data_IF_379642851807
#
_entry.id   IF_379642851807
#
_cell.length_a   1.000
_cell.length_b   1.000
_cell.length_c   1.000
_cell.angle_alpha   90.00
_cell.angle_beta   90.00
_cell.angle_gamma   90.00
#
_symmetry.space_group_name_H-M   'P 1'
#
loop_
_entity.id
_entity.type
_entity.pdbx_description
1 polymer ?
#
# COMPACT_ATOMS: atom_id res chain seq x y z
N UNK A 1 -22.64 -17.11 -55.95
CA UNK A 1 -24.27 -17.62 -56.27
C UNK A 1 -25.41 -17.04 -55.29
N UNK A 2 -26.46 -17.13 -55.34
CA UNK A 2 -27.55 -16.75 -54.20
C UNK A 2 -27.09 -17.73 -52.64
N UNK A 3 -26.87 -18.99 -52.78
CA UNK A 3 -26.52 -20.15 -51.86
C UNK A 3 -24.83 -19.44 -51.14
N UNK A 4 -24.17 -18.90 -52.05
CA UNK A 4 -23.05 -18.30 -51.05
C UNK A 4 -23.44 -16.76 -50.20
N UNK A 5 -24.22 -16.30 -51.00
CA UNK A 5 -24.72 -14.76 -50.09
C UNK A 5 -25.77 -15.42 -49.03
N UNK A 6 -26.29 -16.46 -49.13
CA UNK A 6 -27.27 -16.97 -47.84
C UNK A 6 -26.14 -17.61 -46.95
N UNK A 7 -25.62 -18.81 -47.28
CA UNK A 7 -24.09 -19.34 -46.28
C UNK A 7 -23.60 -18.02 -45.72
N UNK A 8 -22.82 -16.70 -46.70
CA UNK A 8 -22.31 -15.67 -45.90
C UNK A 8 -23.24 -14.74 -44.34
N UNK A 9 -24.29 -14.85 -44.64
CA UNK A 9 -25.62 -14.31 -43.66
C UNK A 9 -25.80 -14.77 -42.70
N UNK A 10 -25.75 -16.67 -43.00
CA UNK A 10 -25.76 -17.27 -41.78
C UNK A 10 -24.59 -17.26 -41.10
N UNK A 11 -22.98 -16.89 -41.39
CA UNK A 11 -22.04 -16.69 -41.13
C UNK A 11 -22.38 -15.19 -39.79
N UNK A 12 -22.29 -14.56 -40.75
CA UNK A 12 -22.74 -13.36 -40.20
C UNK A 12 -23.62 -13.25 -38.76
N UNK A 13 -24.83 -13.75 -38.88
CA UNK A 13 -25.51 -13.92 -38.02
C UNK A 13 -25.22 -14.68 -37.04
N UNK A 14 -24.62 -15.76 -36.93
CA UNK A 14 -23.43 -16.19 -35.97
C UNK A 14 -22.98 -15.72 -35.13
N UNK A 15 -21.84 -15.01 -35.75
CA UNK A 15 -20.91 -14.42 -35.70
C UNK A 15 -21.25 -13.05 -34.25
N UNK A 16 -22.45 -12.48 -34.78
CA UNK A 16 -22.93 -11.10 -34.03
C UNK A 16 -23.73 -11.73 -33.01
N UNK A 17 -24.99 -13.08 -33.49
CA UNK A 17 -25.42 -13.80 -32.21
C UNK A 17 -24.27 -13.82 -30.97
N UNK A 18 -22.99 -13.42 -30.64
CA UNK A 18 -22.42 -13.85 -29.35
C UNK A 18 -22.35 -12.57 -28.54
N UNK A 19 -22.43 -12.64 -27.72
CA UNK A 19 -22.74 -11.56 -26.51
C UNK A 19 -21.06 -11.18 -26.05
N UNK A 20 -20.70 -10.13 -25.63
CA UNK A 20 -19.58 -9.31 -25.18
C UNK A 20 -18.45 -9.71 -26.06
N UNK A 21 -18.36 -9.47 -27.02
CA UNK A 21 -17.17 -9.44 -28.07
C UNK A 21 -16.86 -7.90 -28.46
N UNK A 22 -15.94 -7.87 -28.40
CA UNK A 22 -14.77 -6.94 -28.37
C UNK A 22 -15.48 -6.44 -30.22
N UNK A 23 -15.87 -4.83 -30.54
CA UNK A 23 -16.02 -4.58 -31.84
C UNK A 23 -14.86 -3.57 -31.32
N UNK A 24 -14.30 -3.33 -32.80
CA UNK A 24 -13.19 -2.64 -32.93
C UNK A 24 -13.35 -1.61 -34.00
N UNK A 25 -13.69 -0.72 -33.76
CA UNK A 25 -13.92 0.42 -35.03
C UNK A 25 -12.50 1.84 -34.98
N UNK A 26 -12.03 1.03 -36.02
CA UNK A 26 -10.86 2.02 -36.40
C UNK A 26 -11.70 3.47 -37.14
N UNK A 27 -11.03 4.45 -36.72
CA UNK A 27 -11.48 6.05 -37.18
C UNK A 27 -9.78 6.88 -37.31
N UNK A 28 -9.98 7.63 -38.08
CA UNK A 28 -8.44 8.81 -38.40
C UNK A 28 -7.22 7.94 -37.74
N UNK A 29 -6.58 6.94 -38.33
CA UNK A 29 -5.31 5.86 -37.63
C UNK A 29 -5.54 5.67 -36.37
N UNK A 30 -6.48 5.86 -35.11
CA UNK A 30 -6.71 4.96 -34.14
C UNK A 30 -7.95 3.97 -34.04
N UNK A 31 -7.77 3.11 -33.37
CA UNK A 31 -8.70 1.76 -33.04
C UNK A 31 -9.15 1.89 -31.77
N UNK A 32 -10.11 2.05 -31.46
CA UNK A 32 -10.86 1.80 -30.17
C UNK A 32 -11.93 0.56 -30.45
N UNK A 33 -11.38 0.03 -28.90
CA UNK A 33 -12.33 -1.59 -28.96
C UNK A 33 -13.53 -0.88 -27.87
N UNK A 34 -14.84 -1.05 -28.45
CA UNK A 34 -16.00 -1.55 -27.50
C UNK A 34 -15.93 -2.99 -27.08
N UNK A 35 -17.00 -3.55 -25.69
CA UNK A 35 -17.35 -4.32 -25.79
C UNK A 35 -18.52 -4.61 -25.92
N UNK A 36 -19.18 -4.91 -26.99
CA UNK A 36 -20.32 -4.95 -27.29
C UNK A 36 -21.49 -6.15 -27.51
N UNK A 37 -22.67 -6.28 -27.13
CA UNK A 37 -23.36 -7.27 -27.88
C UNK A 37 -24.59 -6.67 -29.23
N UNK A 38 -24.36 -7.33 -30.21
CA UNK A 38 -25.37 -6.99 -31.12
C UNK A 38 -26.42 -7.51 -30.68
N UNK A 39 -27.94 -5.94 -30.73
CA UNK A 39 -29.04 -6.43 -30.40
C UNK A 39 -30.01 -6.53 -31.52
N UNK A 40 -29.46 -5.62 -32.71
CA UNK A 40 -30.33 -6.07 -34.06
C UNK A 40 -29.67 -6.20 -35.36
N UNK A 41 -30.07 -6.79 -35.99
CA UNK A 41 -29.70 -6.72 -37.21
C UNK A 41 -30.89 -6.60 -38.40
N UNK A 42 -30.20 -5.74 -39.37
CA UNK A 42 -31.68 -6.26 -40.65
C UNK A 42 -30.89 -6.31 -41.69
N UNK A 43 -31.43 -7.32 -43.03
CA UNK A 43 -30.71 -6.90 -43.93
C UNK A 43 -31.99 -6.89 -45.22
N UNK A 44 -31.71 -5.68 -45.68
CA UNK A 44 -33.04 -5.29 -46.73
C UNK A 44 -32.72 -6.00 -47.94
N UNK A 45 -33.40 -6.52 -48.43
CA UNK A 45 -33.45 -7.29 -49.98
C UNK A 45 -34.49 -7.14 -51.22
N UNK A 46 -35.23 -5.84 -50.49
CA UNK A 46 -36.35 -5.34 -51.56
C UNK A 46 -35.69 -5.29 -53.03
N UNK A 47 -34.05 -5.89 -53.23
CA UNK A 47 -33.76 -5.45 -54.66
C UNK A 47 -33.31 -6.41 -55.74
N UNK A 48 -33.75 -7.86 -54.92
CA UNK A 48 -33.04 -9.35 -55.44
C UNK A 48 -32.19 -8.85 -55.83
N UNK A 49 -30.83 -8.51 -55.38
CA UNK A 49 -29.73 -8.27 -55.47
C UNK A 49 -28.90 -9.80 -55.15
N UNK A 50 -28.47 -10.45 -56.15
CA UNK A 50 -27.72 -12.09 -55.90
C UNK A 50 -26.12 -11.97 -55.22
N UNK A 51 -26.17 -11.19 -54.83
CA UNK A 51 -24.35 -10.58 -54.79
C UNK A 51 -24.21 -9.82 -53.69
N UNK A 52 -25.26 -9.23 -53.41
CA UNK A 52 -24.93 -8.04 -52.26
C UNK A 52 -25.89 -7.78 -51.52
N UNK A 53 -26.24 -7.39 -50.31
CA UNK A 53 -27.90 -7.64 -49.48
C UNK A 53 -27.03 -6.16 -48.83
N UNK A 54 -27.51 -4.92 -48.68
CA UNK A 54 -27.34 -3.46 -47.75
C UNK A 54 -28.08 -4.19 -46.26
N UNK A 55 -27.50 -3.89 -45.18
CA UNK A 55 -27.80 -4.55 -43.53
C UNK A 55 -27.26 -3.09 -42.82
N UNK A 56 -27.95 -3.23 -42.00
CA UNK A 56 -27.81 -2.61 -40.60
C UNK A 56 -27.98 -3.53 -39.44
N UNK A 57 -26.73 -3.07 -38.68
CA UNK A 57 -26.92 -3.45 -36.71
C UNK A 57 -26.48 -2.45 -36.08
N UNK A 58 -27.74 -2.80 -34.97
CA UNK A 58 -27.30 -2.13 -33.81
C UNK A 58 -26.98 -3.11 -32.47
N UNK A 59 -25.65 -2.32 -32.10
CA UNK A 59 -24.71 -2.74 -31.14
C UNK A 59 -24.98 -2.49 -29.66
N UNK A 60 -25.35 -3.05 -28.57
CA UNK A 60 -25.28 -2.25 -26.90
C UNK A 60 -23.73 -2.27 -26.41
N UNK A 61 -23.48 -0.95 -26.23
CA UNK A 61 -22.05 -1.16 -24.95
C UNK A 61 -22.57 -0.83 -23.56
N UNK A 62 -22.49 -2.22 -22.89
CA UNK A 62 -23.34 -1.67 -21.77
C UNK A 62 -22.35 -1.01 -20.24
N UNK A 63 -21.03 -1.24 -20.61
CA UNK A 63 -19.87 -0.45 -20.27
C UNK A 63 -20.53 1.21 -20.67
N UNK A 64 -20.61 1.73 -21.47
CA UNK A 64 -20.61 2.89 -22.45
C UNK A 64 -19.35 4.03 -22.54
N UNK A 65 -18.07 3.12 -22.65
CA UNK A 65 -16.54 3.48 -23.21
C UNK A 65 -16.64 2.61 -24.12
N UNK A 66 -15.65 2.79 -24.49
CA UNK A 66 -14.34 3.01 -25.78
C UNK A 66 -13.24 2.87 -25.30
N UNK A 67 -12.30 2.04 -25.51
CA UNK A 67 -11.02 2.05 -25.03
C UNK A 67 -9.92 1.48 -26.10
N UNK A 68 -8.62 2.29 -26.39
CA UNK A 68 -7.29 2.16 -27.06
C UNK A 68 -7.41 0.46 -26.75
N UNK A 69 -7.01 0.41 -27.98
CA UNK A 69 -6.00 -1.29 -27.82
C UNK A 69 -4.72 -1.59 -27.66
N UNK A 70 -4.37 -0.59 -26.95
CA UNK A 70 -2.69 -0.22 -27.38
C UNK A 70 -2.67 0.49 -26.01
N UNK A 71 -1.50 0.07 -25.15
CA UNK A 71 -1.05 0.94 -23.57
C UNK A 71 -0.43 1.93 -24.35
N UNK A 72 -0.23 3.39 -23.58
CA UNK A 72 0.31 4.90 -23.88
C UNK A 72 0.99 4.17 -22.48
N UNK A 73 2.72 4.73 -22.76
CA UNK A 73 3.43 4.82 -21.77
C UNK A 73 3.15 6.61 -20.98
N UNK A 74 2.69 6.72 -19.92
CA UNK A 74 2.91 7.71 -19.27
C UNK A 74 4.62 7.98 -18.70
N UNK A 75 4.73 7.38 -17.94
CA UNK A 75 6.04 7.54 -17.52
C UNK A 75 6.84 6.03 -17.78
N UNK A 76 8.18 6.70 -18.44
CA UNK A 76 9.26 5.49 -19.12
C UNK A 76 9.44 5.01 -17.48
N UNK A 77 10.79 3.94 -17.73
CA UNK A 77 11.08 3.25 -17.12
C UNK A 77 12.23 4.13 -16.21
N UNK A 78 11.77 4.74 -14.89
CA UNK A 78 12.61 5.64 -13.92
C UNK A 78 13.38 4.72 -12.49
N UNK A 79 14.13 5.93 -12.41
CA UNK A 79 14.71 5.10 -11.09
C UNK A 79 14.37 5.61 -9.94
N UNK A 80 14.59 4.93 -8.55
CA UNK A 80 14.32 5.46 -7.84
C UNK A 80 15.02 4.91 -6.51
N UNK A 81 15.59 5.82 -5.23
CA UNK A 81 16.70 5.20 -4.41
C UNK A 81 16.38 5.56 -3.08
N UNK A 82 15.05 5.77 -2.79
CA UNK A 82 14.02 6.31 -1.44
C UNK A 82 13.49 5.02 -0.98
N UNK A 83 13.09 5.16 -0.28
CA UNK A 83 12.24 3.97 -0.04
C UNK A 83 10.46 4.33 0.07
N UNK A 84 10.38 5.69 -0.65
CA UNK A 84 9.27 5.94 -1.46
C UNK A 84 9.13 7.11 -2.74
N UNK A 85 8.81 7.17 -3.69
CA UNK A 85 8.65 7.62 -4.90
C UNK A 85 7.22 8.30 -5.26
N UNK A 86 7.24 9.69 -4.99
CA UNK A 86 5.87 10.75 -5.53
C UNK A 86 6.37 10.89 -6.74
N UNK A 87 4.91 10.92 -7.63
CA UNK A 87 5.27 11.38 -8.94
C UNK A 87 3.85 11.83 -9.22
N UNK A 88 3.44 13.29 -9.62
CA UNK A 88 2.72 13.44 -10.73
C UNK A 88 2.26 13.13 -12.10
N UNK A 89 1.11 12.82 -12.38
CA UNK A 89 0.59 12.00 -13.84
C UNK A 89 -0.25 12.27 -14.31
N UNK A 90 -0.53 12.37 -15.90
CA UNK A 90 -1.24 13.25 -16.33
C UNK A 90 -1.86 12.19 -17.40
N UNK A 91 -3.02 11.70 -16.71
CA UNK A 91 -4.14 10.60 -17.50
C UNK A 91 -5.02 11.29 -18.81
N UNK A 92 -4.76 10.82 -19.72
CA UNK A 92 -5.72 11.58 -20.64
C UNK A 92 -6.96 10.64 -21.29
N UNK A 93 -7.79 10.78 -21.90
CA UNK A 93 -9.17 10.23 -22.35
C UNK A 93 -10.15 11.42 -21.96
N UNK A 94 -11.52 10.64 -22.33
CA UNK A 94 -12.96 11.56 -21.51
C UNK A 94 -13.64 10.42 -20.64
N UNK A 95 -13.13 9.21 -20.16
CA UNK A 95 -13.84 8.24 -19.39
C UNK A 95 -12.94 7.76 -18.00
N UNK A 96 -13.21 7.40 -16.91
CA UNK A 96 -12.42 7.20 -15.94
C UNK A 96 -11.06 6.39 -16.59
N UNK A 97 -10.23 6.76 -16.22
CA UNK A 97 -8.78 5.79 -16.33
C UNK A 97 -8.33 4.96 -16.11
N UNK A 98 -8.04 3.86 -16.49
CA UNK A 98 -7.28 2.32 -15.89
C UNK A 98 -5.63 2.64 -16.56
N UNK A 99 -5.06 2.47 -15.60
CA UNK A 99 -3.58 2.51 -15.43
C UNK A 99 -2.71 1.08 -15.16
N UNK A 100 -1.29 0.66 -15.80
CA UNK A 100 -0.87 -0.26 -15.21
C UNK A 100 0.40 0.04 -14.91
N UNK A 101 0.67 -0.34 -13.30
CA UNK A 101 1.70 0.25 -12.63
C UNK A 101 3.26 -0.62 -12.57
N UNK A 102 4.55 -1.34 -12.72
CA UNK A 102 5.33 -1.93 -13.25
C UNK A 102 6.36 -1.34 -11.93
N UNK A 103 6.72 -2.09 -11.18
CA UNK A 103 7.86 -1.67 -10.12
C UNK A 103 9.06 -3.15 -10.22
N UNK A 104 9.68 -2.47 -10.34
CA UNK A 104 11.02 -3.48 -10.31
C UNK A 104 11.76 -3.53 -9.56
N UNK A 105 11.95 -4.42 -8.25
CA UNK A 105 12.69 -4.31 -6.93
C UNK A 105 14.22 -4.85 -7.55
N UNK A 106 14.97 -3.98 -7.58
CA UNK A 106 16.37 -4.42 -7.38
C UNK A 106 17.20 -4.20 -6.23
N UNK A 107 17.17 -5.58 -5.03
CA UNK A 107 17.25 -5.31 -3.79
C UNK A 107 17.95 -6.07 -3.61
N UNK A 108 19.67 -6.02 -3.51
CA UNK A 108 20.60 -6.90 -3.34
C UNK A 108 20.98 -7.01 -1.83
N UNK A 109 20.25 -6.32 -0.95
CA UNK A 109 20.21 -7.39 0.42
C UNK A 109 19.08 -8.20 0.82
N UNK A 110 18.34 -8.12 0.17
CA UNK A 110 16.98 -9.01 0.52
C UNK A 110 15.87 -8.43 1.37
N UNK A 111 15.82 -7.30 1.93
CA UNK A 111 15.58 -6.91 2.97
C UNK A 111 13.63 -6.48 2.80
N UNK A 112 13.32 -5.55 1.25
CA UNK A 112 12.28 -5.41 1.19
C UNK A 112 11.79 -6.57 0.81
N UNK A 113 10.39 -6.85 1.34
CA UNK A 113 8.91 -7.75 1.49
C UNK A 113 7.93 -7.26 1.42
N UNK A 114 7.39 -5.66 0.49
CA UNK A 114 6.23 -5.18 0.30
C UNK A 114 6.59 -3.91 -0.71
N UNK A 115 5.60 -3.99 -1.44
CA UNK A 115 5.12 -2.58 -2.03
C UNK A 115 3.63 -2.23 -2.17
N UNK A 116 3.73 -0.89 -1.91
CA UNK A 116 2.46 -0.21 -1.57
C UNK A 116 2.35 0.62 -2.91
N UNK A 117 1.40 1.13 -3.45
CA UNK A 117 0.72 1.78 -4.42
C UNK A 117 -0.21 3.18 -4.01
N UNK A 118 -0.34 3.77 -3.70
CA UNK A 118 -1.47 5.17 -2.84
C UNK A 118 -1.61 6.08 -4.55
N UNK A 119 -2.68 6.55 -4.50
CA UNK A 119 -3.08 7.66 -4.88
C UNK A 119 -2.69 8.65 -3.80
N UNK A 120 -2.43 9.74 -4.00
CA UNK A 120 -2.19 10.86 -2.49
C UNK A 120 -3.37 11.65 -2.88
N UNK A 121 -3.78 11.72 -3.82
CA UNK A 121 -5.12 12.85 -4.04
C UNK A 121 -6.17 12.61 -3.47
N UNK A 122 -6.58 10.90 -3.17
CA UNK A 122 -7.93 10.62 -2.37
C UNK A 122 -7.71 9.05 -1.37
N UNK A 123 -6.29 9.17 -1.31
CA UNK A 123 -5.78 8.13 -0.11
C UNK A 123 -5.91 6.97 0.14
N UNK A 124 -6.38 6.45 -1.35
CA UNK A 124 -6.92 5.17 -1.72
C UNK A 124 -4.72 4.69 -2.01
N UNK A 125 -5.10 3.27 -1.46
CA UNK A 125 -3.77 2.20 -1.38
C UNK A 125 -3.88 0.78 -1.30
N UNK A 126 -3.04 0.32 -2.61
CA UNK A 126 -2.87 -1.59 -2.25
C UNK A 126 -1.65 -1.85 -1.88
N UNK A 127 -1.39 -2.55 -1.59
CA UNK A 127 -0.29 -3.23 -0.60
C UNK A 127 -0.53 -4.78 -1.24
N UNK A 128 0.78 -5.43 -1.40
CA UNK A 128 1.27 -6.49 -1.77
C UNK A 128 2.96 -6.55 -1.30
N UNK A 129 2.52 -7.90 -0.02
CA UNK A 129 3.56 -8.35 0.87
C UNK A 129 3.75 -9.54 0.42
N UNK A 130 5.18 -10.36 0.94
CA UNK A 130 5.64 -11.60 0.71
C UNK A 130 6.61 -11.85 2.05
N UNK A 131 6.25 -13.33 2.30
CA UNK A 131 7.50 -13.76 2.90
C UNK A 131 8.91 -13.80 3.05
N UNK A 132 8.73 -14.11 1.30
CA UNK A 132 10.50 -14.14 0.81
C UNK A 132 10.80 -12.67 0.24
N UNK A 133 11.59 -12.29 0.29
CA UNK A 133 12.31 -11.34 -0.42
C UNK A 133 12.13 -10.98 -1.97
N UNK A 134 11.85 -9.42 -2.08
CA UNK A 134 11.06 -9.08 -3.63
C UNK A 134 12.33 -8.87 -4.46
N UNK A 135 13.62 -9.40 -4.08
CA UNK A 135 15.36 -8.87 -5.23
C UNK A 135 14.84 -9.68 -6.24
N UNK A 136 14.97 -9.02 -7.62
CA UNK A 136 14.62 -9.21 -8.65
C UNK A 136 13.30 -9.14 -9.25
N UNK A 137 11.92 -9.17 -8.37
CA UNK A 137 11.13 -9.08 -8.37
C UNK A 137 10.27 -7.83 -9.74
N UNK A 138 9.49 -8.30 -10.47
CA UNK A 138 8.70 -7.58 -10.88
C UNK A 138 6.78 -7.31 -10.63
N UNK A 139 6.83 -6.42 -9.93
CA UNK A 139 5.58 -6.41 -9.58
C UNK A 139 5.02 -5.47 -10.66
N UNK A 140 3.44 -5.96 -10.54
CA UNK A 140 2.45 -5.38 -11.56
C UNK A 140 1.32 -5.42 -11.40
N UNK A 141 1.15 -4.16 -10.89
CA UNK A 141 -0.59 -3.12 -10.53
C UNK A 141 -1.53 -2.94 -11.60
N UNK A 142 -2.27 -3.54 -11.91
CA UNK A 142 -3.34 -3.81 -13.22
C UNK A 142 -4.55 -3.05 -13.10
N UNK A 143 -5.01 -1.62 -12.49
CA UNK A 143 -6.52 -1.49 -12.29
C UNK A 143 -7.64 -2.00 -13.15
N UNK A 144 -7.44 -2.05 -14.45
CA UNK A 144 -8.21 -2.15 -15.28
C UNK A 144 -8.84 -4.20 -15.05
N UNK A 145 -7.79 -4.70 -14.87
CA UNK A 145 -7.82 -5.95 -15.02
C UNK A 145 -8.19 -6.44 -13.23
N UNK A 146 -7.83 -5.40 -12.10
CA UNK A 146 -7.77 -5.68 -10.60
C UNK A 146 -7.13 -6.72 -10.19
N UNK A 147 -5.95 -6.99 -11.01
CA UNK A 147 -4.61 -8.36 -10.53
C UNK A 147 -3.54 -7.28 -9.52
N UNK A 148 -3.16 -7.88 -9.11
CA UNK A 148 -1.55 -8.12 -8.87
C UNK A 148 -0.64 -9.01 -8.86
N UNK A 149 0.14 -8.94 -10.09
CA UNK A 149 1.43 -9.99 -10.36
C UNK A 149 2.70 -9.97 -9.71
N UNK A 150 3.52 -10.68 -9.41
CA UNK A 150 4.77 -10.68 -8.86
C UNK A 150 5.65 -11.71 -10.29
N UNK A 151 6.31 -11.27 -10.57
CA UNK A 151 6.83 -12.20 -12.18
C UNK A 151 5.82 -13.42 -13.13
N UNK A 152 4.70 -12.54 -13.40
CA UNK A 152 3.69 -12.88 -14.43
C UNK A 152 2.23 -13.63 -12.89
N UNK A 153 3.07 -13.75 -12.23
CA UNK A 153 2.08 -14.83 -11.39
C UNK A 153 1.19 -13.93 -10.50
N UNK A 154 -0.38 -14.05 -10.49
CA UNK A 154 -1.11 -13.75 -9.83
C UNK A 154 -1.19 -13.82 -8.47
N UNK A 155 -0.94 -12.98 -7.34
CA UNK A 155 -0.90 -12.63 -6.40
C UNK A 155 -1.98 -12.00 -5.26
N UNK A 156 -2.25 -12.38 -3.97
CA UNK A 156 -3.23 -12.01 -2.57
C UNK A 156 -2.36 -10.77 -2.88
N UNK A 157 -2.84 -9.77 -2.31
CA UNK A 157 -3.04 -8.42 -1.75
C UNK A 157 -4.17 -7.91 -0.98
N UNK A 158 -3.72 -6.32 -0.23
CA UNK A 158 -4.52 -5.92 0.60
C UNK A 158 -4.73 -4.48 0.08
N UNK A 159 -6.13 -3.52 0.91
CA UNK A 159 -6.52 -2.35 0.23
C UNK A 159 -7.39 -2.38 -0.75
N UNK A 160 -7.13 -1.52 -1.09
CA UNK A 160 -7.80 -1.07 -2.78
C UNK A 160 -7.51 -0.48 -3.92
N UNK A 161 -7.62 -0.99 -5.28
CA UNK A 161 -6.79 -0.77 -6.23
C UNK A 161 -7.04 1.06 -6.20
N UNK A 162 -6.19 2.23 -6.20
CA UNK A 162 -6.74 3.36 -6.11
C UNK A 162 -7.22 3.99 -7.66
N UNK A 163 -8.02 4.81 -7.69
CA UNK A 163 -8.76 5.11 -8.56
C UNK A 163 -8.18 6.33 -9.28
N UNK A 164 -8.30 6.86 -10.63
CA UNK A 164 -7.94 7.84 -10.56
C UNK A 164 -8.96 8.58 -12.10
N UNK A 165 -8.63 9.92 -11.86
CA UNK A 165 -9.15 10.97 -12.68
C UNK A 165 -8.58 10.92 -13.78
N UNK A 166 -9.62 11.53 -15.07
CA UNK A 166 -8.65 12.03 -16.16
C UNK A 166 -8.19 13.77 -15.86
N UNK A 167 -6.57 13.85 -16.48
CA UNK A 167 -5.87 15.21 -15.94
C UNK A 167 -5.12 14.16 -15.12
N UNK A 168 -4.31 15.16 -13.95
CA UNK A 168 -3.56 15.28 -13.07
C UNK A 168 -3.89 14.48 -12.07
N UNK A 169 -2.61 13.35 -11.52
CA UNK A 169 -2.91 12.86 -10.34
C UNK A 169 -1.69 12.46 -9.39
N UNK A 170 -1.89 12.57 -8.47
CA UNK A 170 0.02 12.23 -7.28
C UNK A 170 -0.53 11.00 -6.87
N UNK A 171 0.53 9.98 -7.47
CA UNK A 171 0.83 8.57 -7.01
C UNK A 171 2.27 8.79 -6.43
N UNK A 172 2.35 7.71 -5.10
CA UNK A 172 3.30 7.36 -4.61
C UNK A 172 3.72 5.45 -4.76
N UNK A 173 4.64 5.21 -4.99
CA UNK A 173 5.25 4.14 -4.87
C UNK A 173 6.47 4.14 -3.19
N UNK A 174 5.82 3.06 -2.71
CA UNK A 174 6.69 2.52 -1.23
C UNK A 174 7.31 1.30 -1.44
N UNK A 175 8.26 1.22 -0.76
CA UNK A 175 9.10 -0.38 -1.27
C UNK A 175 9.69 -0.40 0.82
N UNK A 176 9.46 -1.36 1.26
CA UNK A 176 9.93 -1.48 2.51
C UNK A 176 9.46 -0.58 3.31
N UNK A 177 9.30 -1.01 4.49
CA UNK A 177 8.86 0.24 6.17
C UNK A 177 7.38 0.55 5.68
N UNK A 178 6.73 -0.09 5.28
CA UNK A 178 5.07 0.58 4.97
C UNK A 178 4.46 0.57 5.95
N UNK A 179 3.74 1.68 6.54
CA UNK A 179 3.35 1.89 7.48
C UNK A 179 1.94 1.23 7.45
N UNK A 180 2.15 0.52 8.37
CA UNK A 180 0.28 0.22 9.01
C UNK A 180 -0.43 0.71 9.97
N UNK A 181 -0.03 0.43 11.16
CA UNK A 181 -0.41 1.64 12.03
C UNK A 181 0.36 2.80 12.43
N UNK A 182 -0.26 4.06 12.62
CA UNK A 182 0.54 4.69 13.20
C UNK A 182 -0.61 6.09 14.07
N UNK A 183 0.01 6.92 14.67
CA UNK A 183 -0.15 7.88 15.21
C UNK A 183 0.86 8.93 15.41
N UNK A 184 0.67 9.85 14.70
CA UNK A 184 1.80 11.18 14.50
C UNK A 184 1.26 12.76 13.88
N UNK A 185 0.02 12.84 14.69
CA UNK A 185 -0.37 14.14 14.15
C UNK A 185 0.86 15.02 14.70
N UNK A 186 0.78 16.39 13.88
CA UNK A 186 1.57 17.64 14.03
C UNK A 186 1.87 18.18 15.62
N UNK A 187 2.91 18.49 16.26
CA UNK A 187 3.07 19.04 17.55
C UNK A 187 3.23 18.09 18.57
N UNK A 188 3.81 18.89 19.73
CA UNK A 188 3.80 17.67 21.01
C UNK A 188 3.15 17.95 22.45
N UNK A 189 2.80 17.59 22.94
CA UNK A 189 2.05 17.93 24.25
C UNK A 189 2.87 17.54 25.13
N UNK A 190 3.05 16.37 25.91
CA UNK A 190 3.91 16.14 26.63
C UNK A 190 4.98 15.11 26.19
N UNK A 191 5.64 15.03 27.50
CA UNK A 191 6.72 13.27 26.94
C UNK A 191 6.74 12.57 28.08
N UNK A 192 6.97 11.76 28.23
CA UNK A 192 7.10 10.21 29.24
C UNK A 192 8.83 9.64 29.40
N UNK A 193 8.96 9.51 30.43
CA UNK A 193 10.81 9.26 30.53
C UNK A 193 11.09 7.49 30.43
N UNK A 194 11.63 7.09 30.26
CA UNK A 194 12.39 5.42 30.19
C UNK A 194 13.32 5.72 31.04
N UNK A 195 13.05 5.20 32.52
CA UNK A 195 14.11 5.45 33.17
C UNK A 195 14.27 4.22 34.37
N UNK A 196 14.96 3.96 35.53
CA UNK A 196 15.22 2.72 36.35
C UNK A 196 13.82 2.54 37.33
N UNK A 197 13.09 1.81 36.70
CA UNK A 197 11.49 1.39 37.16
C UNK A 197 10.54 1.55 36.34
N UNK A 198 10.75 2.66 35.42
CA UNK A 198 9.70 2.99 34.65
C UNK A 198 9.77 2.02 33.22
N UNK A 199 8.62 1.71 32.10
CA UNK A 199 8.40 1.01 31.61
C UNK A 199 7.20 1.85 30.58
N UNK A 200 7.08 2.41 29.35
CA UNK A 200 5.85 2.85 28.75
C UNK A 200 6.09 2.27 27.93
N UNK A 201 4.03 1.81 27.41
CA UNK A 201 3.54 1.73 26.60
C UNK A 201 2.35 1.77 25.66
N UNK A 202 2.26 1.67 24.45
CA UNK A 202 1.06 1.60 23.38
C UNK A 202 0.95 1.03 23.05
N UNK A 203 -0.89 0.84 23.29
CA UNK A 203 -1.73 -0.54 23.00
C UNK A 203 -1.49 -0.35 21.16
N UNK A 204 -1.73 -1.38 20.50
CA UNK A 204 -2.35 -1.47 19.24
C UNK A 204 -2.91 -2.49 18.57
N UNK A 205 -3.76 -2.42 17.67
CA UNK A 205 -4.41 -3.44 16.83
C UNK A 205 -3.93 -3.41 15.24
N UNK A 206 -3.75 -4.40 14.07
CA UNK A 206 -3.17 -4.66 13.24
C UNK A 206 -4.73 -5.20 12.57
N UNK A 207 -4.66 -4.66 11.48
CA UNK A 207 -6.21 -4.69 10.53
C UNK A 207 -6.06 -6.09 9.62
N UNK A 208 -4.52 -6.53 9.64
CA UNK A 208 -4.44 -7.79 8.28
C UNK A 208 -3.08 -8.53 9.83
N UNK A 209 -3.59 -9.77 8.92
CA UNK A 209 -2.26 -11.00 9.38
C UNK A 209 -0.96 -10.84 8.31
N UNK A 210 -0.20 -10.45 9.14
CA UNK A 210 1.45 -9.93 8.12
C UNK A 210 2.76 -10.92 8.89
N UNK A 211 3.48 -11.37 8.29
CA UNK A 211 4.99 -11.65 8.51
C UNK A 211 6.30 -11.08 8.25
N UNK A 212 5.37 -9.78 7.41
CA UNK A 212 6.93 -8.83 7.19
C UNK A 212 7.45 -7.64 7.95
N UNK A 213 6.36 -7.65 9.28
CA UNK A 213 7.21 -6.64 10.45
C UNK A 213 8.44 -6.91 10.86
N UNK A 214 9.07 -5.61 10.69
CA UNK A 214 10.80 -4.95 10.51
C UNK A 214 11.56 -4.13 11.28
N UNK A 215 10.19 -3.20 11.35
CA UNK A 215 10.91 -1.75 11.72
C UNK A 215 9.53 -0.84 12.59
N UNK A 216 10.09 0.17 13.24
CA UNK A 216 8.72 0.61 13.93
C UNK A 216 9.30 2.07 14.06
N UNK A 217 8.94 3.54 13.64
CA UNK A 217 9.62 4.36 13.96
C UNK A 217 8.82 5.63 15.47
N UNK A 218 9.51 5.48 16.12
CA UNK A 218 9.30 6.96 17.27
C UNK A 218 9.65 7.54 17.34
N UNK A 219 8.43 9.11 18.45
CA UNK A 219 9.22 10.39 18.06
C UNK A 219 9.78 10.06 19.45
N UNK A 220 11.22 11.05 19.56
CA UNK A 220 11.79 10.80 20.81
C UNK A 220 12.39 11.77 20.92
N UNK A 221 13.21 11.38 22.25
CA UNK A 221 14.45 12.48 22.79
C UNK A 221 15.44 11.49 23.78
N UNK A 222 16.39 12.48 24.19
CA UNK A 222 17.54 12.09 25.60
C UNK A 222 17.33 13.15 26.29
N UNK A 223 17.88 12.88 27.63
CA UNK A 223 18.44 13.99 28.30
C UNK A 223 19.83 13.11 29.29
N UNK A 224 20.59 14.06 29.39
CA UNK A 224 21.33 13.70 29.61
C UNK A 224 22.79 13.06 29.14
N UNK A 225 23.40 11.95 29.73
CA UNK A 225 24.20 11.03 29.04
C UNK A 225 23.44 9.46 29.28
N UNK A 226 22.15 8.80 28.56
CA UNK A 226 22.31 7.52 28.90
C UNK A 226 23.13 6.65 28.79
N UNK A 227 23.90 5.67 29.83
CA UNK A 227 24.98 4.67 29.74
C UNK A 227 24.24 3.85 28.76
N UNK A 228 22.92 3.36 28.87
CA UNK A 228 22.30 2.00 28.19
C UNK A 228 21.81 2.64 27.30
N UNK A 229 21.38 1.90 26.37
CA UNK A 229 19.98 1.78 25.12
C UNK A 229 18.91 1.69 25.43
N UNK A 230 18.12 2.07 25.00
CA UNK A 230 16.26 2.08 25.34
C UNK A 230 15.75 0.50 24.39
N UNK A 231 15.32 -0.33 25.09
CA UNK A 231 14.93 -1.25 24.66
C UNK A 231 13.75 -1.42 24.18
N UNK A 232 13.32 -1.37 22.71
CA UNK A 232 11.67 -1.34 21.89
C UNK A 232 11.36 -3.02 21.76
N UNK A 233 10.03 -3.67 22.34
CA UNK A 233 9.39 -4.38 22.01
C UNK A 233 7.87 -4.63 21.78
N UNK A 234 7.70 -5.64 20.86
CA UNK A 234 6.24 -6.02 21.10
C UNK A 234 6.02 -7.03 21.51
N UNK A 235 4.93 -7.04 22.46
CA UNK A 235 4.52 -7.73 23.36
C UNK A 235 3.06 -8.43 23.02
N UNK A 236 2.50 -9.44 23.60
CA UNK A 236 0.78 -9.71 23.60
C UNK A 236 0.59 -9.05 24.43
N UNK A 237 -1.27 -9.06 24.37
CA UNK A 237 -1.92 -8.06 25.36
C UNK A 237 -2.57 -9.33 26.79
N UNK A 238 -2.40 -8.75 27.79
CA UNK A 238 -2.55 -9.67 28.81
C UNK A 238 -3.85 -8.76 29.65
N UNK A 239 -5.02 -8.60 29.07
CA UNK A 239 -6.52 -8.36 29.84
C UNK A 239 -6.27 -6.55 29.65
N UNK A 240 -5.80 -6.09 28.09
CA UNK A 240 -5.44 -4.63 28.30
C UNK A 240 -4.36 -3.69 28.70
N UNK A 241 -3.76 -4.90 28.70
CA UNK A 241 -2.23 -4.63 29.53
C UNK A 241 -1.16 -5.15 28.52
N UNK A 242 0.22 -4.76 28.63
CA UNK A 242 1.56 -5.49 28.26
C UNK A 242 1.51 -6.89 29.03
N UNK A 243 1.67 -7.72 28.95
CA UNK A 243 1.99 -9.32 28.80
C UNK A 243 3.53 -9.41 29.58
N UNK A 244 4.04 -8.63 28.85
CA UNK A 244 6.22 -9.50 29.27
C UNK A 244 6.60 -10.09 28.69
N UNK A 245 5.47 -10.95 28.09
CA UNK A 245 5.55 -12.15 26.72
C UNK A 245 6.13 -11.22 25.34
N UNK A 246 7.29 -11.59 24.84
CA UNK A 246 7.24 -11.15 23.35
C UNK A 246 5.96 -11.93 22.19
N UNK A 247 5.67 -11.25 21.03
CA UNK A 247 5.05 -12.14 20.09
C UNK A 247 6.19 -12.76 18.98
N UNK A 248 7.27 -12.71 19.45
CA UNK A 248 8.48 -13.31 19.03
C UNK A 248 9.53 -13.29 19.52
N UNK A 249 10.55 -13.96 19.22
CA UNK A 249 12.04 -14.02 19.53
C UNK A 249 12.70 -12.45 18.58
N UNK A 250 11.99 -12.55 17.63
CA UNK A 250 12.82 -11.36 16.82
C UNK A 250 12.21 -9.95 17.12
N UNK A 251 11.07 -9.87 18.19
CA UNK A 251 10.10 -8.48 18.01
C UNK A 251 10.52 -7.90 19.01
N UNK A 252 11.91 -7.38 19.22
CA UNK A 252 12.85 -6.72 20.14
C UNK A 252 13.93 -5.76 19.26
N UNK A 253 14.05 -4.39 19.25
CA UNK A 253 15.09 -3.62 19.07
C UNK A 253 15.38 -2.59 20.00
N UNK A 254 16.77 -2.33 19.73
CA UNK A 254 17.24 -1.21 20.70
C UNK A 254 17.13 0.21 20.16
N UNK A 255 17.55 1.21 20.68
CA UNK A 255 17.73 2.52 20.26
C UNK A 255 18.83 3.11 21.29
N UNK A 256 20.26 3.95 21.09
CA UNK A 256 21.52 4.04 21.67
C UNK A 256 21.42 5.76 21.42
N UNK A 257 21.54 6.28 22.53
CA UNK A 257 22.30 7.41 22.80
C UNK A 257 22.77 8.35 20.81
N UNK A 258 23.96 7.22 20.66
CA UNK A 258 24.58 7.51 19.33
C UNK A 258 23.81 7.75 18.12
N UNK A 259 22.72 7.02 18.26
CA UNK A 259 21.33 6.91 17.37
C UNK A 259 20.45 7.99 17.23
N UNK A 260 20.62 8.50 18.05
CA UNK A 260 19.73 9.66 17.93
C UNK A 260 20.64 11.38 18.11
N UNK A 261 20.60 11.29 16.58
CA UNK A 261 21.38 12.62 16.17
C UNK A 261 20.91 13.85 17.15
N UNK A 262 19.09 13.79 16.73
CA UNK A 262 18.99 15.01 17.36
C UNK A 262 19.19 15.34 18.84
N UNK A 263 19.63 14.50 19.59
CA UNK A 263 20.04 14.64 20.94
C UNK A 263 18.71 14.98 21.97
N UNK A 264 18.14 16.45 22.53
CA UNK A 264 17.34 16.73 23.44
C UNK A 264 16.33 16.86 22.94
N UNK A 265 16.05 17.17 21.03
CA UNK A 265 15.27 17.83 20.35
C UNK A 265 14.28 16.31 19.81
N UNK A 266 13.11 16.38 19.90
CA UNK A 266 12.38 15.55 19.80
C UNK A 266 12.37 15.34 17.90
N UNK A 267 12.32 13.83 17.46
CA UNK A 267 12.45 13.51 16.30
C UNK A 267 12.38 12.10 16.04
N UNK A 268 11.69 12.07 14.81
CA UNK A 268 11.52 10.59 14.21
C UNK A 268 12.76 9.74 14.03
N UNK A 269 12.92 8.61 15.02
CA UNK A 269 14.17 7.48 14.65
C UNK A 269 13.35 6.23 14.25
N UNK A 270 14.08 5.62 12.98
CA UNK A 270 13.16 4.14 12.84
C UNK A 270 14.07 3.39 13.09
N UNK A 271 13.39 2.34 14.45
CA UNK A 271 14.05 1.22 15.17
C UNK A 271 14.19 0.16 14.14
N UNK A 272 15.05 -0.59 14.15
CA UNK A 272 14.55 -2.23 13.48
C UNK A 272 14.70 -3.56 14.76
N UNK A 273 13.77 -4.16 14.55
CA UNK A 273 13.71 -5.46 15.15
C UNK A 273 15.11 -6.45 14.97
N UNK A 274 15.08 -7.39 15.69
CA UNK A 274 15.96 -8.38 15.06
C UNK A 274 15.74 -9.33 14.03
N UNK A 275 14.36 -9.80 14.00
CA UNK A 275 14.09 -10.42 12.96
C UNK A 275 12.76 -10.23 12.61
N UNK A 276 12.41 -10.71 11.31
CA UNK A 276 10.84 -10.73 10.71
C UNK A 276 10.31 -11.55 11.80
N UNK A 277 8.60 -11.01 12.45
CA UNK A 277 7.76 -11.51 12.98
C UNK A 277 6.27 -11.60 12.38
N UNK A 278 5.33 -12.18 12.97
CA UNK A 278 4.08 -11.98 12.90
C UNK A 278 3.05 -11.31 13.61
N UNK A 279 2.09 -10.60 12.98
CA UNK A 279 1.12 -10.40 13.66
C UNK A 279 -0.21 -10.83 13.08
N UNK A 280 -0.92 -11.06 14.24
CA UNK A 280 -2.12 -10.87 13.32
C UNK A 280 -3.43 -10.30 13.52
N UNK A 281 -4.53 -10.55 12.17
CA UNK A 281 -5.56 -9.36 12.32
C UNK A 281 -6.32 -9.76 13.57
N UNK A 282 -6.93 -8.24 13.50
CA UNK A 282 -7.97 -7.95 14.95
C UNK A 282 -7.13 -8.22 16.16
N UNK A 283 -5.93 -8.74 16.74
CA UNK A 283 -5.37 -9.52 18.28
C UNK A 283 -4.62 -7.81 18.32
N UNK A 284 -4.63 -7.59 19.80
CA UNK A 284 -4.41 -6.45 20.57
C UNK A 284 -3.02 -6.96 20.56
N UNK A 285 -1.75 -5.56 20.60
CA UNK A 285 -0.47 -5.75 20.64
C UNK A 285 -0.14 -4.51 21.88
N UNK A 286 1.44 -5.05 22.26
CA UNK A 286 1.96 -3.60 22.88
C UNK A 286 3.07 -3.24 22.49
N UNK A 287 3.39 -2.33 21.94
CA UNK A 287 4.89 -1.51 21.72
C UNK A 287 5.22 -0.97 23.27
N UNK A 288 6.49 -1.24 23.82
CA UNK A 288 6.97 -1.37 25.17
C UNK A 288 8.77 -1.30 25.33
N UNK A 289 8.47 0.03 25.57
CA UNK A 289 10.14 0.70 25.85
C UNK A 289 9.99 0.72 27.38
N UNK A 290 11.69 0.01 27.68
CA UNK A 290 12.05 -0.17 29.14
C UNK A 290 13.63 0.24 28.94
N UNK A 291 14.26 0.19 30.15
CA UNK A 291 15.68 0.26 29.94
C UNK A 291 16.29 -1.31 29.57
N UNK A 292 17.55 -1.21 28.99
CA UNK A 292 17.96 -2.57 28.10
C UNK A 292 19.13 -3.14 29.14
N UNK A 293 18.99 -2.20 29.89
CA UNK A 293 20.37 -2.93 31.12
C UNK A 293 19.97 -1.94 32.36
N UNK A 294 20.48 -2.17 33.71
CA UNK A 294 20.53 -0.96 34.48
C UNK A 294 21.24 -0.30 34.19
N UNK A 295 20.77 1.22 34.42
CA UNK A 295 21.49 2.64 34.26
C UNK A 295 21.12 3.92 33.63
N UNK A 296 20.29 3.88 33.68
CA UNK A 296 19.07 4.99 33.36
C UNK A 296 18.48 5.67 34.46
N UNK A 297 19.00 6.95 34.73
CA UNK A 297 18.39 7.70 36.31
C UNK A 297 17.42 8.88 35.79
N UNK A 298 16.76 9.50 37.14
CA UNK A 298 16.27 10.84 36.38
C UNK A 298 17.19 11.95 35.45
N UNK A 299 18.31 11.85 35.16
CA UNK A 299 18.95 12.77 34.87
C UNK A 299 19.87 12.29 33.41
N UNK A 300 19.48 10.65 33.26
CA UNK A 300 20.08 10.08 31.98
C UNK A 300 19.24 9.25 31.40
N UNK A 301 18.08 9.61 30.58
CA UNK A 301 16.95 9.04 30.56
C UNK A 301 16.55 8.56 28.79
N UNK A 302 15.62 8.43 28.38
CA UNK A 302 14.83 8.37 26.86
C UNK A 302 12.94 8.69 27.18
N UNK A 303 12.70 10.07 26.19
CA UNK A 303 11.93 10.57 26.01
C UNK A 303 10.91 10.13 25.23
N UNK A 304 9.62 9.47 24.94
CA UNK A 304 8.70 8.94 24.19
C UNK A 304 7.82 9.97 23.89
N UNK A 305 7.31 10.29 23.14
CA UNK A 305 6.40 12.17 22.83
C UNK A 305 4.91 11.25 22.93
N UNK A 306 4.17 12.23 23.45
CA UNK A 306 2.64 11.54 23.36
C UNK A 306 2.10 13.33 23.27
N UNK A 307 0.77 12.93 22.51
CA UNK A 307 -0.67 13.69 22.99
C UNK A 307 -0.98 13.51 23.88
N UNK A 308 -2.32 14.18 24.48
CA UNK A 308 -2.65 14.13 25.57
C UNK A 308 -4.53 15.05 24.94
N UNK A 309 -5.76 14.69 25.94
CA UNK A 309 -6.63 14.99 25.80
C UNK A 309 -7.09 14.76 24.31
N UNK A 310 -7.78 15.54 24.23
CA UNK A 310 -9.01 15.77 22.55
C UNK A 310 -7.85 15.93 21.13
N UNK A 311 -6.43 15.60 21.55
CA UNK A 311 -5.71 15.47 20.55
C UNK A 311 -5.31 14.08 20.27
N UNK A 312 -5.13 13.21 21.65
CA UNK A 312 -5.09 11.95 21.65
C UNK A 312 -6.20 10.67 20.39
N UNK A 313 -6.22 11.01 19.60
CA UNK A 313 -7.14 10.45 18.20
C UNK A 313 -6.87 9.14 18.19
N UNK A 314 -5.51 8.30 18.61
CA UNK A 314 -5.88 7.23 18.33
C UNK A 314 -6.33 6.03 18.60
N UNK A 315 -7.45 5.28 18.26
CA UNK A 315 -8.71 4.79 19.01
C UNK A 315 -8.23 3.33 19.29
N UNK A 316 -7.16 2.53 18.78
CA UNK A 316 -7.15 1.22 18.77
C UNK A 316 -6.27 0.32 19.69
N UNK A 317 -5.67 1.47 20.46
CA UNK A 317 -5.35 1.17 22.06
C UNK A 317 -4.53 2.13 22.93
N UNK A 318 -5.01 1.94 23.71
CA UNK A 318 -4.34 2.84 24.83
C UNK A 318 -2.90 3.05 25.46
N UNK A 319 -2.33 3.88 25.75
CA UNK A 319 -1.23 4.27 26.13
C UNK A 319 -1.66 3.50 27.68
N UNK A 320 -0.35 3.13 27.88
CA UNK A 320 -0.01 2.65 29.99
C UNK A 320 1.67 2.61 30.26
N UNK A 321 1.76 2.88 31.37
CA UNK A 321 2.50 3.48 32.20
C UNK A 321 2.77 2.06 33.41
N UNK A 322 4.40 1.69 33.54
CA UNK A 322 4.97 0.84 34.58
C UNK A 322 5.28 1.30 35.58
N UNK A 323 5.28 1.12 36.50
CA UNK A 323 5.28 1.92 37.73
C UNK A 323 5.40 0.40 38.96
N UNK A 324 6.78 0.43 39.64
CA UNK A 324 7.15 -0.70 40.35
C UNK A 324 6.33 -0.98 41.39
N UNK A 325 5.61 0.45 41.74
CA UNK A 325 4.90 -0.28 43.24
C UNK A 325 3.22 -0.51 42.50
N UNK A 326 2.61 0.19 41.13
CA UNK A 326 1.11 -0.35 40.91
C UNK A 326 0.91 -1.01 39.75
N UNK A 327 1.97 -1.64 38.76
CA UNK A 327 2.64 -2.34 37.48
C UNK A 327 1.82 -1.25 36.98
N UNK A 328 0.77 -1.88 35.45
CA UNK A 328 0.79 -1.23 34.39
C UNK A 328 -0.55 -0.16 34.84
N UNK A 329 -0.95 1.06 34.19
CA UNK A 329 -1.69 1.95 34.69
C UNK A 329 -1.92 2.39 32.70
N UNK A 330 -3.08 2.05 32.80
CA UNK A 330 -3.39 2.28 31.15
C UNK A 330 -4.27 4.04 31.62
N UNK A 331 -3.88 4.57 30.09
CA UNK A 331 -4.53 5.79 29.99
C UNK A 331 -5.19 5.69 28.19
N UNK A 332 -6.53 6.21 28.03
CA UNK A 332 -7.61 6.25 27.10
C UNK A 332 -6.97 7.90 26.70
N UNK A 333 -6.65 8.71 26.99
CA UNK A 333 -6.23 10.20 26.69
C UNK A 333 -5.40 10.59 26.17
N UNK A 334 -4.60 9.62 25.98
CA UNK A 334 -3.04 9.65 25.91
C UNK A 334 -2.59 8.64 25.01
N UNK A 335 -1.81 9.10 24.11
CA UNK A 335 -0.88 8.22 22.76
C UNK A 335 0.24 8.68 22.64
N UNK A 336 0.92 7.60 22.83
CA UNK A 336 2.32 7.80 22.46
C UNK A 336 2.61 8.09 20.85
N UNK A 337 3.93 8.83 20.43
CA UNK A 337 4.16 8.97 18.55
C UNK A 337 4.13 7.62 18.34
N UNK A 338 3.98 7.03 17.12
CA UNK A 338 4.73 6.04 16.67
C UNK A 338 4.22 5.86 15.15
N UNK A 339 4.88 4.88 14.46
CA UNK A 339 5.06 4.53 12.97
C UNK A 339 5.03 2.66 13.37
N UNK A 340 3.96 2.39 13.17
CA UNK A 340 4.56 0.32 12.94
C UNK A 340 4.66 -0.01 11.24
N UNK A 341 5.78 -0.42 11.01
CA UNK A 341 5.87 -0.60 9.73
C UNK A 341 5.78 -2.30 9.24
N UNK A 342 5.64 -2.48 8.11
CA UNK A 342 5.78 -3.65 7.69
C UNK A 342 6.13 -3.91 6.08
N UNK A 343 6.05 -4.78 5.71
CA UNK A 343 6.74 -5.00 3.87
C UNK A 343 8.33 -5.38 4.11
N UNK A 344 9.08 -5.73 5.66
CA UNK A 344 10.57 -5.54 5.42
C UNK A 344 10.69 -4.27 5.58
N UNK A 345 12.26 -4.31 4.86
CA UNK A 345 13.12 -2.78 5.51
C UNK A 345 13.58 -2.04 3.80
N UNK A 346 13.77 -1.13 3.63
CA UNK A 346 14.19 -0.49 2.30
C UNK A 346 15.51 -1.01 2.33
N UNK A 347 16.21 -1.26 1.00
CA UNK A 347 17.81 -1.85 1.34
C UNK A 347 18.47 -0.35 0.74
N UNK A 348 18.22 0.54 0.59
CA UNK A 348 18.64 1.62 0.18
C UNK A 348 19.43 1.95 -0.93
N UNK A 349 18.60 0.88 -2.09
CA UNK A 349 19.06 0.87 -3.60
C UNK A 349 18.35 1.57 -4.15
N UNK A 350 19.01 1.48 -5.78
CA UNK A 350 18.33 1.86 -6.91
C UNK A 350 17.27 0.94 -7.21
N UNK A 351 15.71 1.23 -7.79
CA UNK A 351 14.68 0.71 -7.87
C UNK A 351 14.59 1.15 -9.22
N UNK A 352 13.41 0.82 -10.15
CA UNK A 352 12.63 1.07 -11.29
C UNK A 352 11.18 0.86 -11.15
N UNK A 353 10.31 1.61 -11.45
CA UNK A 353 9.21 1.95 -12.01
C UNK A 353 8.34 2.30 -13.55
N UNK A 354 7.63 1.86 -14.20
CA UNK A 354 6.78 2.33 -15.33
C UNK A 354 5.53 2.54 -15.08
N UNK A 355 4.85 3.20 -15.96
CA UNK A 355 3.36 3.50 -15.61
C UNK A 355 2.89 3.47 -17.13
N UNK A 356 1.69 2.60 -17.49
CA UNK A 356 0.89 2.89 -18.67
C UNK A 356 -0.38 3.02 -18.49
N UNK A 357 -1.21 3.67 -19.68
CA UNK A 357 -2.89 3.88 -19.26
C UNK A 357 -3.00 3.19 -21.46
N UNK A 358 -3.94 2.77 -20.16
CA UNK A 358 -5.35 2.25 -21.42
C UNK A 358 -6.47 3.86 -21.95
N UNK A 359 -5.99 4.29 -22.52
CA UNK A 359 -6.78 5.72 -22.78
C UNK A 359 -8.55 4.64 -23.24
N UNK A 360 -8.99 5.60 -22.50
CA UNK A 360 -10.87 5.11 -22.51
C UNK A 360 -11.69 6.52 -22.71
N UNK A 361 -12.75 6.22 -23.20
CA UNK A 361 -13.55 7.53 -23.96
C UNK A 361 -14.86 7.39 -23.88
N UNK A 362 -16.03 8.56 -23.73
CA UNK A 362 -17.15 7.98 -23.50
C UNK A 362 -17.92 8.23 -24.80
#
# INVERSE_FOLDING_TARGET
SKDALDAAIDSFKELFSREEKNLDISWNGSTRRYVATCVEHKFNREHFNLRFVNWTAEFAVFSGVGEDITETIIVDEETFSANYKTKEITLLGSAKPKIKIEVKVNDIVGTVKGVQIKNKDNGEKIIVTRSMALNGATIEFDTRLKTVKINDNKVSYYGLFPNFVVGKNNIEITLGSIVDQQFAPDGNDTNYSVLAGTKLAQGFTVPYTDITYRSIFLEMSYTGNPSVACSIRIETDNNGKPSGTLVSAGAKGAISKTEMASGISPAWYEIFFDDYFQLLSNTKYWIVLEPYAPGLDTDNRYNWYARTGVNATYKKGDRSLYDSGTGWLSSSNEDFKFKLCYGGLFGGVNHKYSIKQIKRFL
#
